data_IF_181564481799
#
_entry.id   IF_181564481799
#
_cell.length_a   1.000
_cell.length_b   1.000
_cell.length_c   1.000
_cell.angle_alpha   90.00
_cell.angle_beta   90.00
_cell.angle_gamma   90.00
#
_symmetry.space_group_name_H-M   'P 1'
#
loop_
_entity.id
_entity.type
_entity.pdbx_description
1 polymer ?
#
# COMPACT_ATOMS: atom_id res chain seq x y z
N UNK A 1 5.29 11.99 11.01
CA UNK A 1 4.55 11.23 11.65
C UNK A 1 4.67 9.89 10.58
N UNK A 2 5.52 8.89 11.07
CA UNK A 2 5.39 7.98 9.78
C UNK A 2 4.48 6.69 9.88
N UNK A 3 3.99 6.82 9.29
CA UNK A 3 2.72 5.65 8.54
C UNK A 3 3.26 5.33 7.25
N UNK A 4 3.53 3.14 7.84
CA UNK A 4 4.03 1.91 6.76
C UNK A 4 2.95 1.97 5.72
N UNK A 5 3.03 1.93 5.10
CA UNK A 5 2.56 1.77 3.52
C UNK A 5 2.86 0.11 2.83
N UNK A 6 1.76 -0.62 2.92
CA UNK A 6 2.53 -2.12 2.28
C UNK A 6 1.28 -2.10 1.26
N UNK A 7 1.99 -2.46 -0.16
CA UNK A 7 0.98 -2.99 -1.15
C UNK A 7 1.39 -3.97 -1.08
N UNK A 8 0.23 -5.15 -1.86
CA UNK A 8 0.75 -6.51 -1.59
C UNK A 8 -0.71 -7.04 -3.09
N UNK A 9 -0.77 -7.93 -3.31
CA UNK A 9 -1.46 -8.46 -4.53
C UNK A 9 -1.30 -10.47 -4.36
N UNK A 10 -2.37 -10.92 -4.85
CA UNK A 10 -2.76 -12.40 -5.34
C UNK A 10 -3.54 -11.95 -6.49
N UNK A 11 -3.54 -13.66 -6.65
CA UNK A 11 -4.16 -13.74 -8.34
C UNK A 11 -5.75 -14.85 -7.76
N UNK A 12 -5.48 -15.50 -6.51
CA UNK A 12 -6.68 -16.04 -6.39
C UNK A 12 -7.25 -15.34 -5.10
N UNK A 13 -8.77 -15.61 -4.96
CA UNK A 13 -9.06 -14.35 -4.06
C UNK A 13 -9.19 -15.53 -2.57
N UNK A 14 -9.14 -16.30 -2.41
CA UNK A 14 -9.17 -17.31 -1.06
C UNK A 14 -7.38 -17.40 -1.41
N UNK A 15 -6.23 -16.93 -2.33
CA UNK A 15 -5.02 -17.11 -2.03
C UNK A 15 -4.47 -16.30 -1.13
N UNK A 16 -3.20 -16.44 -0.60
CA UNK A 16 -2.25 -15.90 0.13
C UNK A 16 -1.81 -14.37 -0.30
N UNK A 17 -1.55 -13.62 -0.07
CA UNK A 17 -1.12 -12.14 -0.40
C UNK A 17 -0.32 -11.95 -0.41
N UNK A 18 0.96 -11.95 -1.49
CA UNK A 18 2.19 -11.25 -1.19
C UNK A 18 2.60 -9.83 -1.49
N UNK A 19 3.25 -9.75 0.01
CA UNK A 19 2.98 -8.25 0.56
C UNK A 19 4.59 -7.43 -0.19
N UNK A 20 4.57 -6.21 0.05
CA UNK A 20 6.01 -5.28 -0.19
C UNK A 20 6.59 -5.38 0.73
N UNK A 21 8.01 -4.79 0.56
CA UNK A 21 8.37 -4.22 1.86
C UNK A 21 7.55 -2.92 2.39
N UNK A 22 7.97 -2.40 3.72
CA UNK A 22 6.89 -1.05 4.16
C UNK A 22 7.55 -0.24 3.02
N UNK A 23 6.88 0.77 2.95
CA UNK A 23 6.70 2.13 2.26
C UNK A 23 6.04 3.21 3.75
N UNK A 24 7.65 3.82 3.68
CA UNK A 24 7.41 4.92 4.49
C UNK A 24 6.55 6.19 3.84
N UNK A 25 5.59 6.79 5.16
CA UNK A 25 4.83 7.54 4.42
C UNK A 25 4.48 8.96 5.71
N UNK A 26 4.99 9.55 5.46
CA UNK A 26 4.65 11.32 6.45
C UNK A 26 3.82 12.30 5.94
N UNK A 27 2.42 12.17 6.31
CA UNK A 27 1.25 13.15 5.67
C UNK A 27 1.58 14.32 5.85
N UNK A 28 2.37 14.99 6.32
CA UNK A 28 3.23 15.88 6.75
C UNK A 28 3.39 17.10 5.48
N UNK A 29 4.60 15.98 4.81
CA UNK A 29 5.91 16.43 4.20
C UNK A 29 5.45 15.63 2.47
N UNK A 30 4.85 13.90 2.53
CA UNK A 30 4.32 13.91 1.45
C UNK A 30 3.13 13.81 0.87
N UNK A 31 3.02 13.87 -0.28
CA UNK A 31 1.65 13.49 -0.99
C UNK A 31 1.14 12.61 -1.75
N UNK A 32 2.36 11.34 -1.54
CA UNK A 32 2.25 10.19 -2.31
C UNK A 32 2.92 8.73 -1.86
N UNK A 33 3.01 7.85 -1.97
CA UNK A 33 3.73 6.44 -2.23
C UNK A 33 4.19 6.38 -3.58
N UNK A 34 5.64 6.47 -3.93
CA UNK A 34 6.15 5.51 -4.99
C UNK A 34 6.52 4.07 -5.03
N UNK A 35 5.60 3.56 -5.73
CA UNK A 35 6.01 2.20 -5.51
C UNK A 35 6.60 1.42 -6.65
N UNK A 36 7.89 1.11 -5.95
CA UNK A 36 8.68 0.55 -6.71
C UNK A 36 10.00 -0.30 -6.15
N UNK A 37 9.77 -1.57 -6.59
CA UNK A 37 9.17 -2.03 -7.78
C UNK A 37 7.73 -2.12 -7.84
N UNK A 38 6.80 -2.14 -8.79
CA UNK A 38 5.72 -2.04 -8.45
C UNK A 38 4.88 -3.83 -8.62
N UNK A 39 3.85 -3.65 -7.56
CA UNK A 39 3.35 -4.82 -7.44
C UNK A 39 2.10 -5.40 -8.23
N UNK A 40 2.52 -6.42 -8.70
CA UNK A 40 1.58 -7.07 -9.86
C UNK A 40 0.51 -7.73 -9.44
N UNK A 41 -0.65 -8.16 -9.78
CA UNK A 41 -1.45 -8.95 -9.75
C UNK A 41 -2.86 -8.75 -10.34
N UNK A 42 -3.90 -9.43 -10.14
CA UNK A 42 -5.05 -9.70 -10.24
C UNK A 42 -5.82 -9.09 -9.13
N UNK A 43 -5.88 -9.29 -8.24
CA UNK A 43 -5.84 -8.24 -6.68
C UNK A 43 -5.29 -7.78 -6.07
N UNK A 44 -5.24 -6.25 -5.69
CA UNK A 44 -4.41 -5.75 -5.08
C UNK A 44 -5.30 -5.20 -3.77
N UNK A 45 -3.90 -5.16 -2.94
CA UNK A 45 -4.05 -5.05 -1.53
C UNK A 45 -3.40 -4.00 -1.16
N UNK A 46 -3.57 -3.30 -0.40
CA UNK A 46 -3.20 -2.16 0.37
C UNK A 46 -3.34 -2.16 2.32
N UNK A 47 -2.36 -1.89 2.44
CA UNK A 47 -2.31 -2.03 4.29
C UNK A 47 -1.32 -0.58 4.71
N UNK A 48 -2.06 0.16 5.74
CA UNK A 48 -1.51 1.04 6.60
C UNK A 48 -1.48 0.69 8.10
N UNK A 49 -0.54 0.82 8.46
CA UNK A 49 0.22 0.67 9.89
C UNK A 49 0.63 1.74 10.63
N UNK A 50 0.88 1.74 11.78
CA UNK A 50 1.30 2.60 12.70
C UNK A 50 2.75 1.78 13.28
N UNK A 51 4.01 1.81 12.86
CA UNK A 51 5.16 1.24 12.94
C UNK A 51 5.57 1.44 15.24
N UNK A 52 4.89 2.33 15.87
CA UNK A 52 4.86 2.60 16.74
C UNK A 52 3.56 2.65 17.29
N UNK A 53 3.42 1.96 18.87
CA UNK A 53 2.30 1.92 19.52
C UNK A 53 2.04 2.78 20.53
N UNK A 54 2.84 4.47 20.24
CA UNK A 54 2.83 5.23 21.05
C UNK A 54 1.53 6.06 19.95
N UNK A 55 -0.07 5.89 20.68
CA UNK A 55 -1.09 6.56 20.12
C UNK A 55 -0.78 7.95 19.29
N UNK A 56 -0.39 7.33 17.71
CA UNK A 56 -0.76 8.43 16.81
C UNK A 56 -2.08 8.80 16.04
N UNK A 57 -2.74 10.06 16.82
CA UNK A 57 -3.98 9.78 16.12
C UNK A 57 -4.36 10.45 15.05
N UNK A 58 -4.15 9.36 13.97
CA UNK A 58 -3.67 9.54 12.68
C UNK A 58 -5.27 9.21 12.00
N UNK A 59 -5.85 9.95 10.85
CA UNK A 59 -7.42 9.02 10.16
C UNK A 59 -7.10 8.90 8.88
N UNK A 60 -7.25 8.01 8.13
CA UNK A 60 -7.67 7.82 6.58
C UNK A 60 -8.69 8.64 6.27
N UNK A 61 -9.03 9.50 5.48
CA UNK A 61 -10.02 10.32 4.70
C UNK A 61 -10.80 9.20 3.94
N UNK A 62 -9.19 9.01 2.97
CA UNK A 62 -9.11 8.13 1.43
C UNK A 62 -7.91 7.97 0.77
N UNK A 63 -8.12 7.00 -0.15
CA UNK A 63 -6.78 6.81 -0.95
C UNK A 63 -6.92 6.69 -1.95
N UNK A 64 -6.20 6.96 -3.43
CA UNK A 64 -6.34 7.00 -4.62
C UNK A 64 -4.87 5.42 -5.01
N UNK A 65 -5.32 5.00 -5.90
CA UNK A 65 -4.42 3.64 -6.30
C UNK A 65 -4.18 3.77 -8.21
N UNK A 66 -2.88 4.41 -8.52
CA UNK A 66 -2.36 4.45 -9.77
C UNK A 66 -2.10 3.02 -10.12
N UNK A 67 -2.64 2.76 -11.12
CA UNK A 67 -2.78 1.14 -11.66
C UNK A 67 -2.63 1.27 -13.40
N UNK A 68 -1.81 0.54 -13.40
CA UNK A 68 -1.27 0.15 -14.90
C UNK A 68 -1.64 -1.22 -15.58
N UNK A 69 -2.48 -1.00 -16.79
CA UNK A 69 -2.85 -2.70 -17.38
C UNK A 69 -1.75 -3.46 -17.93
N UNK A 70 -0.83 -4.29 -17.41
CA UNK A 70 0.66 -4.93 -17.47
C UNK A 70 0.10 -5.85 -18.92
N UNK A 71 -1.47 -6.28 -19.46
CA UNK A 71 -1.66 -7.37 -20.23
C UNK A 71 -2.77 -6.94 -21.04
N UNK A 72 -2.97 -7.10 -22.46
CA UNK A 72 -3.80 -7.53 -23.24
C UNK A 72 -3.92 -8.81 -23.74
N UNK A 73 -5.04 -9.27 -23.31
CA UNK A 73 -5.69 -10.70 -24.70
C UNK A 73 -5.36 -10.39 -25.66
#
# INVERSE_FOLDING_TARGET
TSIDVYVGSQDNPEGAVTWSSAFAFDPTTDDKVDVDPPVEGRYIAVRFETPNTTAIAWKLDGYDLELALLGKF
#
